data_IF_172206360222
#
_entry.id   IF_172206360222
#
_cell.length_a   1.000
_cell.length_b   1.000
_cell.length_c   1.000
_cell.angle_alpha   90.00
_cell.angle_beta   90.00
_cell.angle_gamma   90.00
#
_symmetry.space_group_name_H-M   'P 1'
#
loop_
_entity.id
_entity.type
_entity.pdbx_description
1 polymer ?
#
# COMPACT_ATOMS: atom_id res chain seq x y z
N UNK A 1 -30.83 29.02 21.92
CA UNK A 1 -30.08 27.03 20.91
C UNK A 1 -29.15 27.00 22.29
N UNK A 2 -29.23 25.81 22.47
CA UNK A 2 -28.00 24.88 23.14
C UNK A 2 -26.72 24.54 22.62
N UNK A 3 -25.54 25.24 22.04
CA UNK A 3 -24.65 25.03 21.15
C UNK A 3 -23.91 23.88 21.50
N UNK A 4 -23.85 23.77 22.59
CA UNK A 4 -23.22 22.62 23.38
C UNK A 4 -23.63 20.69 23.15
N UNK A 5 -25.36 21.08 23.33
CA UNK A 5 -26.26 19.91 23.23
C UNK A 5 -25.85 19.77 21.66
N UNK A 6 -25.99 20.80 21.18
CA UNK A 6 -25.28 20.36 19.41
C UNK A 6 -24.34 19.61 19.11
N UNK A 7 -23.08 20.17 19.33
CA UNK A 7 -21.90 19.68 19.92
C UNK A 7 -21.72 18.19 20.28
N UNK A 8 -22.29 17.97 21.42
CA UNK A 8 -22.74 16.57 21.86
C UNK A 8 -22.89 15.41 20.95
N UNK A 9 -24.55 15.90 20.35
CA UNK A 9 -25.26 15.08 19.07
C UNK A 9 -24.44 15.22 17.69
N UNK A 10 -23.55 15.79 17.51
CA UNK A 10 -22.48 15.52 16.21
C UNK A 10 -21.43 14.42 16.60
N UNK A 11 -21.29 14.68 17.73
CA UNK A 11 -19.93 13.05 18.77
C UNK A 11 -20.38 11.96 18.66
N UNK A 12 -21.89 12.30 19.07
CA UNK A 12 -22.61 10.66 18.80
C UNK A 12 -23.29 10.04 17.47
N UNK A 13 -23.39 10.75 16.65
CA UNK A 13 -23.57 11.02 15.40
C UNK A 13 -21.94 10.70 14.39
N UNK A 14 -21.14 10.72 15.52
CA UNK A 14 -19.63 10.40 14.67
C UNK A 14 -19.04 11.43 13.68
N UNK A 15 -19.93 12.93 13.32
CA UNK A 15 -19.74 13.79 12.84
C UNK A 15 -18.63 14.40 13.69
N UNK A 16 -17.52 14.15 13.92
CA UNK A 16 -16.22 15.02 14.36
C UNK A 16 -15.76 16.15 13.38
N UNK A 17 -15.35 16.11 12.33
CA UNK A 17 -15.01 16.97 11.70
C UNK A 17 -15.98 17.98 11.74
N UNK A 18 -17.26 17.93 11.80
CA UNK A 18 -18.54 19.33 11.51
C UNK A 18 -18.30 19.68 13.02
N UNK A 19 -18.26 19.03 14.20
CA UNK A 19 -18.27 19.14 15.64
C UNK A 19 -17.14 20.00 15.66
N UNK A 20 -15.71 19.78 15.22
CA UNK A 20 -14.65 20.93 15.74
C UNK A 20 -14.89 22.13 14.53
N UNK A 21 -15.02 21.71 13.34
CA UNK A 21 -15.66 22.62 12.76
C UNK A 21 -16.63 24.06 12.89
N UNK A 22 -17.74 23.55 13.87
CA UNK A 22 -18.81 23.99 14.69
C UNK A 22 -18.07 24.83 15.73
N UNK A 23 -17.86 24.37 16.44
CA UNK A 23 -16.77 24.94 17.85
C UNK A 23 -15.90 26.13 16.38
N UNK A 24 -15.12 26.02 16.09
CA UNK A 24 -14.43 26.76 15.53
C UNK A 24 -15.01 28.07 15.17
N UNK A 25 -16.03 27.94 13.91
CA UNK A 25 -16.95 29.32 13.59
C UNK A 25 -17.43 29.82 15.10
N UNK A 26 -18.18 29.12 15.61
CA UNK A 26 -18.56 29.77 17.63
C UNK A 26 -17.58 30.65 18.04
N UNK A 27 -16.08 30.14 18.14
CA UNK A 27 -15.04 31.10 18.49
C UNK A 27 -14.31 32.04 17.78
N UNK A 28 -14.64 31.92 16.56
CA UNK A 28 -13.68 33.19 15.68
C UNK A 28 -15.02 33.96 15.04
N UNK A 29 -16.23 34.32 15.28
CA UNK A 29 -16.86 34.75 15.01
C UNK A 29 -16.63 34.55 13.75
N UNK A 30 -16.70 34.03 12.82
CA UNK A 30 -16.72 33.64 11.30
C UNK A 30 -18.06 33.29 10.98
N UNK A 31 -18.86 32.87 11.48
CA UNK A 31 -20.39 32.90 11.88
C UNK A 31 -21.25 33.80 11.06
N UNK A 32 -20.45 34.88 11.05
CA UNK A 32 -21.21 36.54 10.50
C UNK A 32 -21.03 36.62 9.60
N UNK A 33 -20.19 36.14 9.04
CA UNK A 33 -19.68 36.32 7.48
C UNK A 33 -20.60 35.37 6.58
N UNK A 34 -20.04 34.43 7.17
CA UNK A 34 -20.90 33.53 5.88
C UNK A 34 -22.57 33.38 6.39
N UNK A 35 -23.31 33.02 4.53
CA UNK A 35 -24.52 32.87 4.54
C UNK A 35 -24.33 31.18 5.51
N UNK A 36 -26.36 31.35 5.31
CA UNK A 36 -26.98 29.60 6.09
C UNK A 36 -26.15 28.41 5.18
N UNK A 37 -26.37 28.68 4.02
CA UNK A 37 -25.77 27.66 3.45
C UNK A 37 -24.36 27.41 2.92
N UNK A 38 -23.27 28.49 3.40
CA UNK A 38 -21.94 29.00 3.09
C UNK A 38 -21.28 27.94 4.62
N UNK A 39 -22.10 28.42 5.48
CA UNK A 39 -21.81 27.82 7.16
C UNK A 39 -22.20 25.83 6.62
N UNK A 40 -23.23 25.41 6.40
CA UNK A 40 -23.91 24.35 6.09
C UNK A 40 -22.37 23.65 5.05
N UNK A 41 -21.87 24.21 4.06
CA UNK A 41 -21.30 23.54 3.45
C UNK A 41 -20.04 23.38 3.80
N UNK A 42 -19.27 24.43 4.77
CA UNK A 42 -17.99 24.52 5.25
C UNK A 42 -18.06 23.52 6.40
N UNK A 43 -19.52 23.36 6.88
CA UNK A 43 -19.20 22.16 8.04
C UNK A 43 -19.60 20.58 7.72
N UNK A 44 -20.31 20.40 6.42
CA UNK A 44 -20.08 19.03 5.65
C UNK A 44 -18.32 18.77 5.19
N UNK A 45 -17.94 19.86 4.59
CA UNK A 45 -16.56 19.66 3.36
C UNK A 45 -15.60 19.40 4.78
N UNK A 46 -15.93 19.90 5.64
CA UNK A 46 -14.73 19.54 7.06
C UNK A 46 -15.21 18.02 7.96
N UNK A 47 -16.07 17.44 7.64
CA UNK A 47 -16.67 16.04 7.85
C UNK A 47 -16.16 14.84 7.11
N UNK A 48 -16.64 15.72 5.64
CA UNK A 48 -16.09 15.09 4.75
C UNK A 48 -14.66 14.19 4.81
N UNK A 49 -13.79 15.51 4.66
CA UNK A 49 -12.31 15.49 4.64
C UNK A 49 -11.60 15.09 5.79
N UNK A 50 -12.62 14.91 7.15
CA UNK A 50 -12.11 14.23 8.39
C UNK A 50 -12.56 12.83 8.13
N UNK A 51 -13.46 12.55 7.67
CA UNK A 51 -13.89 10.76 7.56
C UNK A 51 -12.67 10.39 6.37
N UNK A 52 -12.61 10.79 5.49
CA UNK A 52 -11.91 10.58 4.16
C UNK A 52 -10.21 10.50 4.94
N UNK A 53 -9.70 11.37 5.93
CA UNK A 53 -8.26 11.30 6.26
C UNK A 53 -8.62 10.16 7.55
N UNK A 54 -9.54 9.93 8.12
CA UNK A 54 -9.80 8.59 9.02
C UNK A 54 -9.31 7.57 8.41
N UNK A 55 -10.13 7.06 7.32
CA UNK A 55 -10.00 6.44 6.51
C UNK A 55 -8.58 5.67 5.78
N UNK A 56 -7.82 6.72 5.50
CA UNK A 56 -6.41 6.72 4.88
C UNK A 56 -5.61 6.27 5.80
N UNK A 57 -5.61 7.28 6.96
CA UNK A 57 -4.55 6.84 8.19
C UNK A 57 -5.00 5.49 9.03
N UNK A 58 -6.20 4.79 9.07
CA UNK A 58 -6.50 3.56 9.31
C UNK A 58 -5.65 2.60 8.33
N UNK A 59 -5.84 2.85 6.93
CA UNK A 59 -5.23 1.89 5.81
C UNK A 59 -4.01 1.66 6.22
N UNK A 60 -3.39 3.27 6.36
CA UNK A 60 -1.80 2.92 6.07
C UNK A 60 -1.47 2.41 6.97
N UNK A 61 -1.91 2.37 8.40
CA UNK A 61 -1.63 2.00 9.75
C UNK A 61 -1.80 0.27 9.52
N UNK A 62 -2.76 -0.05 8.85
CA UNK A 62 -2.79 -1.40 8.54
C UNK A 62 -2.24 -1.88 7.86
N UNK A 63 -1.97 -1.21 6.66
CA UNK A 63 -0.79 -1.92 5.85
C UNK A 63 0.77 -1.92 6.18
N UNK A 64 1.31 -1.62 7.57
CA UNK A 64 2.50 -1.43 7.62
C UNK A 64 3.69 -1.46 6.92
N UNK A 65 3.64 -0.51 5.91
CA UNK A 65 4.36 0.30 4.96
C UNK A 65 6.25 0.14 5.72
N UNK A 66 7.32 -0.40 5.07
CA UNK A 66 8.47 -0.29 5.62
C UNK A 66 9.18 1.42 5.86
N UNK A 67 8.64 2.17 4.38
CA UNK A 67 8.88 3.67 4.60
C UNK A 67 7.44 4.07 4.46
N UNK A 68 7.62 5.61 4.92
CA UNK A 68 6.34 6.68 4.62
C UNK A 68 6.90 7.22 3.31
N UNK A 69 6.34 6.56 2.50
CA UNK A 69 6.96 7.19 1.12
C UNK A 69 5.40 7.61 0.45
N UNK A 70 5.20 8.49 -0.25
CA UNK A 70 4.61 9.24 -1.24
C UNK A 70 4.60 9.75 -2.60
N UNK A 71 3.32 9.12 -3.71
CA UNK A 71 4.04 9.73 -4.95
C UNK A 71 4.62 10.61 -5.56
N UNK A 72 4.50 11.58 -4.93
CA UNK A 72 4.82 12.89 -5.34
C UNK A 72 6.65 13.12 -5.16
N UNK A 73 7.18 12.53 -3.89
CA UNK A 73 8.36 12.14 -3.44
C UNK A 73 9.07 11.59 -4.70
N UNK A 74 8.38 10.70 -5.38
CA UNK A 74 9.36 9.98 -6.50
C UNK A 74 9.92 11.24 -7.58
N UNK A 75 11.74 11.14 -7.20
CA UNK A 75 12.22 12.05 -7.84
C UNK A 75 12.56 11.03 -9.47
N UNK A 76 12.13 11.57 -10.72
CA UNK A 76 12.33 11.12 -11.80
C UNK A 76 13.69 11.70 -12.44
N UNK A 77 13.71 12.27 -11.90
CA UNK A 77 15.50 13.23 -12.52
C UNK A 77 16.59 12.09 -11.99
N UNK A 78 16.34 11.77 -11.29
CA UNK A 78 17.46 10.12 -10.87
C UNK A 78 17.13 9.11 -12.47
N UNK A 79 18.75 9.04 -12.63
CA UNK A 79 19.03 8.73 -13.92
C UNK A 79 18.84 6.28 -13.17
N UNK A 80 17.77 6.04 -13.32
CA UNK A 80 17.79 4.74 -12.69
C UNK A 80 16.65 4.09 -13.21
N UNK A 81 16.69 4.08 -14.75
CA UNK A 81 15.99 3.33 -15.43
C UNK A 81 14.04 3.47 -15.32
N UNK A 82 13.56 4.42 -14.64
CA UNK A 82 12.22 4.69 -14.36
C UNK A 82 11.21 5.27 -15.26
N UNK A 83 10.60 4.75 -15.64
CA UNK A 83 9.59 5.79 -16.77
C UNK A 83 8.53 6.85 -16.16
N UNK A 84 8.47 8.15 -16.26
CA UNK A 84 7.38 8.67 -15.99
C UNK A 84 6.12 8.64 -15.96
N UNK A 85 6.02 8.25 -17.21
CA UNK A 85 4.55 8.28 -17.90
C UNK A 85 4.25 6.74 -16.97
N UNK A 86 5.14 5.80 -17.18
CA UNK A 86 4.77 4.59 -16.73
C UNK A 86 3.64 4.48 -15.02
N UNK A 87 4.84 5.76 -14.45
CA UNK A 87 4.50 5.99 -12.94
C UNK A 87 3.04 6.15 -13.34
N UNK A 88 3.01 7.36 -13.50
CA UNK A 88 1.80 8.40 -13.56
C UNK A 88 0.75 7.60 -14.37
N UNK A 89 0.47 6.42 -14.31
CA UNK A 89 -0.50 5.58 -14.91
C UNK A 89 -0.56 4.88 -14.18
N UNK A 90 -0.08 4.55 -13.10
CA UNK A 90 -0.13 4.11 -11.70
C UNK A 90 -0.44 4.64 -10.56
N UNK A 91 -0.67 6.52 -10.83
CA UNK A 91 -0.82 6.91 -9.70
C UNK A 91 -2.37 7.00 -9.56
N UNK A 92 -3.49 6.67 -10.58
CA UNK A 92 -4.98 6.75 -10.10
C UNK A 92 -5.14 5.13 -9.86
N UNK A 93 -4.24 4.30 -9.27
CA UNK A 93 -4.95 3.24 -9.71
C UNK A 93 -5.90 2.35 -9.98
N UNK A 94 -5.51 2.17 -11.55
CA UNK A 94 -6.70 1.83 -12.18
C UNK A 94 -6.30 0.27 -12.30
N UNK A 95 -4.98 0.03 -12.37
CA UNK A 95 -4.19 -1.29 -12.08
C UNK A 95 -4.71 -2.01 -10.56
N UNK A 96 -5.02 -1.30 -10.04
CA UNK A 96 -5.38 -2.33 -8.69
C UNK A 96 -7.03 -2.70 -9.52
N UNK A 97 -7.65 -1.51 -9.69
CA UNK A 97 -9.09 -2.34 -10.03
C UNK A 97 -8.95 -3.52 -11.18
N UNK A 98 -8.46 -3.41 -12.29
CA UNK A 98 -7.98 -4.22 -12.58
C UNK A 98 -7.35 -5.68 -12.51
N UNK A 99 -7.01 -5.92 -11.09
CA UNK A 99 -5.83 -6.90 -10.64
C UNK A 99 -4.85 -7.04 -11.02
N UNK A 100 -4.18 -6.05 -11.73
CA UNK A 100 -2.77 -6.32 -12.33
C UNK A 100 -1.79 -6.40 -11.78
N UNK A 101 -0.76 -7.41 -11.61
CA UNK A 101 0.15 -7.22 -10.81
C UNK A 101 1.86 -6.02 -11.09
N UNK A 102 2.24 -5.85 -10.39
CA UNK A 102 3.51 -4.59 -10.54
C UNK A 102 5.07 -5.76 -9.97
N UNK A 103 6.09 -6.03 -10.96
CA UNK A 103 7.26 -6.31 -10.40
C UNK A 103 8.27 -5.46 -10.81
N UNK A 104 8.98 -5.03 -9.40
CA UNK A 104 9.98 -4.11 -9.07
C UNK A 104 11.75 -4.90 -8.90
N UNK A 105 12.27 -5.05 -9.73
CA UNK A 105 13.60 -5.50 -9.86
C UNK A 105 14.93 -4.28 -9.84
N UNK A 106 15.81 -5.08 -9.92
CA UNK A 106 16.69 -3.90 -9.89
C UNK A 106 17.62 -4.63 -8.68
N UNK A 107 18.93 -3.84 -8.20
CA UNK A 107 20.06 -3.80 -7.42
C UNK A 107 19.60 -3.62 -6.12
N UNK A 108 20.71 -3.47 -4.80
CA UNK A 108 20.49 -3.02 -3.86
C UNK A 108 20.44 -0.83 -3.74
N UNK A 109 19.33 -0.85 -3.35
CA UNK A 109 20.05 1.00 -2.83
C UNK A 109 18.97 1.78 -3.72
N UNK A 110 18.64 1.45 -5.18
CA UNK A 110 17.96 1.78 -5.88
C UNK A 110 16.64 2.70 -5.57
N UNK A 111 16.08 2.37 -4.86
CA UNK A 111 14.73 3.02 -4.39
C UNK A 111 13.84 1.87 -4.64
N UNK A 112 13.82 0.64 -4.89
CA UNK A 112 12.87 -0.73 -4.85
C UNK A 112 11.80 -0.25 -3.71
N UNK A 113 11.92 -0.59 -2.57
CA UNK A 113 11.02 -0.43 -1.37
C UNK A 113 10.40 0.47 -1.35
N UNK A 114 11.11 1.86 -1.33
CA UNK A 114 10.43 2.98 -1.79
C UNK A 114 9.09 3.51 -2.44
N UNK A 115 9.51 3.00 -3.74
CA UNK A 115 8.51 2.85 -4.99
C UNK A 115 7.15 2.15 -4.88
N UNK A 116 7.38 0.63 -3.99
CA UNK A 116 6.77 -0.19 -3.40
C UNK A 116 5.88 0.62 -2.93
N UNK A 117 6.53 1.28 -1.49
CA UNK A 117 5.65 2.16 -0.43
C UNK A 117 4.53 3.09 -0.86
N UNK A 118 5.81 3.82 -2.18
CA UNK A 118 5.08 4.79 -2.59
C UNK A 118 3.77 4.32 -3.44
N UNK A 119 3.51 3.25 -3.89
CA UNK A 119 2.14 2.75 -4.72
C UNK A 119 1.14 2.62 -3.89
N UNK A 120 1.68 1.75 -2.22
CA UNK A 120 0.91 0.73 -1.26
C UNK A 120 -0.02 2.45 -1.02
N UNK A 121 0.77 3.32 -0.16
CA UNK A 121 0.31 4.53 0.17
C UNK A 121 -0.57 5.48 -0.76
N UNK A 122 -0.07 5.46 -2.11
CA UNK A 122 -1.12 5.86 -2.95
C UNK A 122 -2.34 5.07 -2.89
N UNK A 123 -2.42 3.58 -2.92
CA UNK A 123 -3.59 2.69 -3.21
C UNK A 123 -4.41 3.22 -1.75
N UNK A 124 -3.59 3.92 -0.67
CA UNK A 124 -4.90 3.64 0.38
C UNK A 124 -4.99 5.14 0.24
N UNK A 125 -4.42 6.47 -0.58
CA UNK A 125 -5.22 7.47 -0.34
C UNK A 125 -6.34 7.08 -1.51
N UNK A 126 -6.65 6.60 -2.06
CA UNK A 126 -7.53 6.08 -3.32
C UNK A 126 -8.46 5.10 -2.45
N UNK A 127 -8.28 4.63 -1.44
CA UNK A 127 -9.19 4.38 -0.11
C UNK A 127 -8.72 2.09 -0.37
N UNK A 128 -7.95 1.92 -1.14
CA UNK A 128 -8.06 0.58 -1.25
C UNK A 128 -6.61 0.08 -0.01
N UNK A 129 -7.46 -1.32 0.25
CA UNK A 129 -6.49 -2.04 1.03
C UNK A 129 -5.40 -2.63 0.85
N UNK A 130 -4.40 -1.82 1.28
CA UNK A 130 -2.86 -2.58 0.79
C UNK A 130 -2.26 -2.80 1.99
N UNK A 131 -1.36 -4.14 1.83
CA UNK A 131 -0.71 -4.75 3.27
C UNK A 131 0.66 -5.48 2.65
N UNK A 132 1.80 -4.92 3.36
CA UNK A 132 3.11 -4.85 2.80
C UNK A 132 3.88 -5.69 4.24
N UNK A 133 4.49 -6.95 3.64
CA UNK A 133 5.37 -8.03 3.57
C UNK A 133 6.53 -7.78 3.44
N UNK A 134 7.86 -8.10 4.28
CA UNK A 134 9.09 -8.35 3.26
C UNK A 134 8.72 -9.65 3.48
N UNK A 135 9.61 -10.16 2.26
CA UNK A 135 9.11 -11.87 2.53
C UNK A 135 9.69 -12.89 3.11
N UNK A 136 10.43 -12.79 3.85
CA UNK A 136 11.09 -13.46 4.70
C UNK A 136 10.13 -13.68 6.05
N UNK A 137 9.78 -12.64 6.45
CA UNK A 137 9.27 -12.54 7.73
C UNK A 137 7.37 -12.75 7.30
N UNK A 138 7.14 -12.83 5.79
CA UNK A 138 5.26 -13.47 5.65
C UNK A 138 5.76 -14.75 5.90
N UNK A 139 6.74 -15.53 5.18
CA UNK A 139 6.85 -16.47 5.16
C UNK A 139 6.69 -17.70 6.45
N UNK A 140 7.70 -16.68 7.49
CA UNK A 140 7.80 -17.22 9.29
C UNK A 140 6.84 -17.19 9.45
N UNK A 141 5.55 -15.76 9.27
CA UNK A 141 4.49 -15.53 10.27
C UNK A 141 3.43 -16.76 9.49
N UNK A 142 3.24 -17.17 8.58
CA UNK A 142 2.52 -18.10 7.87
C UNK A 142 2.91 -18.96 8.57
N UNK A 143 3.96 -19.42 8.76
CA UNK A 143 4.38 -20.85 9.16
C UNK A 143 4.03 -21.25 10.75
N UNK A 144 3.97 -19.75 11.53
CA UNK A 144 3.32 -19.66 13.18
C UNK A 144 2.16 -19.90 13.14
N UNK A 145 1.21 -19.08 12.26
CA UNK A 145 0.17 -19.16 11.79
C UNK A 145 -0.19 -20.98 11.62
N UNK A 146 0.40 -21.53 11.05
CA UNK A 146 0.23 -23.04 10.89
C UNK A 146 0.22 -23.64 11.98
N UNK A 147 0.85 -23.34 12.99
CA UNK A 147 1.26 -24.03 14.06
C UNK A 147 0.18 -23.37 15.13
N UNK A 148 0.10 -22.33 15.21
CA UNK A 148 -1.37 -21.62 16.19
C UNK A 148 -2.96 -21.81 15.73
N UNK A 149 -3.01 -22.78 14.09
CA UNK A 149 -4.36 -23.02 13.97
C UNK A 149 -4.92 -21.33 12.87
N UNK A 150 -4.16 -20.42 13.36
CA UNK A 150 -4.98 -18.89 12.51
C UNK A 150 -4.16 -19.12 11.09
N UNK A 151 -3.64 -19.51 10.34
CA UNK A 151 -3.24 -19.77 9.18
C UNK A 151 -4.56 -19.67 7.95
N UNK A 152 -5.46 -20.37 7.82
CA UNK A 152 -6.87 -19.81 6.90
C UNK A 152 -7.15 -18.15 7.38
N UNK A 153 -7.00 -17.70 8.61
CA UNK A 153 -7.69 -16.24 8.89
C UNK A 153 -6.36 -15.18 8.38
N UNK A 154 -5.20 -15.93 8.65
CA UNK A 154 -4.15 -14.66 8.01
C UNK A 154 -3.85 -14.58 6.28
N UNK A 155 -4.35 -15.80 5.69
CA UNK A 155 -4.66 -16.32 4.13
C UNK A 155 -6.26 -15.34 3.44
N UNK A 156 -7.26 -15.48 4.54
CA UNK A 156 -8.35 -14.43 3.80
C UNK A 156 -8.17 -13.11 4.51
N UNK A 157 -6.92 -12.75 4.96
CA UNK A 157 -6.73 -11.40 5.59
C UNK A 157 -5.97 -11.06 4.12
N UNK A 158 -5.26 -11.61 3.94
CA UNK A 158 -4.19 -11.37 2.58
C UNK A 158 -4.65 -11.55 1.65
N UNK A 159 -5.98 -12.30 1.41
CA UNK A 159 -6.51 -12.59 -0.01
C UNK A 159 -7.57 -11.29 0.09
N UNK A 160 -8.40 -11.00 0.98
CA UNK A 160 -9.09 -9.62 1.02
C UNK A 160 -8.37 -8.30 0.79
N UNK A 161 -7.06 -8.49 0.86
CA UNK A 161 -6.41 -7.01 0.63
C UNK A 161 -6.44 -6.38 -0.73
N UNK A 162 -6.48 -5.49 -1.33
CA UNK A 162 -6.47 -5.20 -2.85
C UNK A 162 -5.38 -5.03 -3.41
N UNK A 163 -4.08 -4.48 -2.47
CA UNK A 163 -2.81 -4.90 -2.96
C UNK A 163 -1.89 -5.38 -1.60
N UNK A 164 -1.28 -6.56 -2.30
CA UNK A 164 -0.24 -6.94 -1.64
C UNK A 164 1.38 -6.66 -1.88
N UNK A 165 2.24 -6.10 -1.21
CA UNK A 165 3.26 -5.83 -1.54
C UNK A 165 4.27 -6.94 -0.74
N UNK A 166 5.14 -7.43 -1.68
CA UNK A 166 6.11 -8.51 -0.99
C UNK A 166 7.42 -8.15 -1.60
N UNK A 167 8.07 -7.53 -0.31
CA UNK A 167 9.57 -6.77 -0.44
C UNK A 167 10.40 -8.10 -0.06
N UNK A 168 11.19 -7.46 -0.98
CA UNK A 168 12.59 -8.47 -0.57
C UNK A 168 12.73 -9.88 -1.20
N UNK A 169 11.99 -10.24 -1.89
CA UNK A 169 11.44 -11.82 -2.60
C UNK A 169 13.03 -12.15 -3.32
N UNK A 170 13.35 -13.47 -3.36
CA UNK A 170 14.14 -14.17 -3.80
C UNK A 170 15.63 -13.44 -3.30
N UNK A 171 15.73 -13.56 -1.52
CA UNK A 171 17.24 -13.39 -1.56
C UNK A 171 17.71 -14.83 -0.26
N UNK A 172 16.55 -15.71 -0.22
CA UNK A 172 16.57 -17.04 0.38
C UNK A 172 15.59 -18.26 -0.75
N UNK A 173 16.25 -19.02 -0.89
CA UNK A 173 15.32 -20.40 -1.57
C UNK A 173 14.21 -20.22 -0.49
N UNK A 174 12.78 -20.26 -0.86
CA UNK A 174 11.61 -20.94 -0.21
C UNK A 174 11.68 -22.34 -0.09
N UNK A 175 11.58 -22.87 1.24
CA UNK A 175 11.26 -24.40 1.57
C UNK A 175 9.98 -24.87 0.88
N UNK A 176 9.12 -25.95 1.44
CA UNK A 176 7.97 -26.82 0.40
C UNK A 176 6.93 -25.64 0.98
N UNK A 177 7.30 -25.56 2.52
CA UNK A 177 5.64 -25.05 3.01
C UNK A 177 5.97 -22.82 2.52
N UNK A 178 6.69 -22.78 2.66
CA UNK A 178 6.45 -21.12 1.81
C UNK A 178 6.40 -21.26 0.38
N UNK A 179 6.54 -22.37 -0.21
CA UNK A 179 6.11 -21.93 -1.90
C UNK A 179 5.08 -22.89 -1.78
N UNK A 180 4.14 -23.47 -0.96
CA UNK A 180 2.94 -23.41 -1.64
C UNK A 180 2.24 -22.27 -0.52
N UNK A 181 2.64 -21.98 0.13
CA UNK A 181 1.94 -20.71 1.32
C UNK A 181 2.01 -19.76 0.00
N UNK A 182 2.69 -19.16 -0.78
CA UNK A 182 2.84 -18.42 -2.13
C UNK A 182 2.16 -18.96 -3.27
N UNK A 183 1.97 -20.09 -3.46
CA UNK A 183 0.69 -20.27 -4.60
C UNK A 183 -0.43 -20.19 -4.19
N UNK A 184 -1.04 -20.54 -2.73
CA UNK A 184 -2.25 -20.13 -2.61
C UNK A 184 -2.46 -18.59 -2.24
N UNK A 185 -1.64 -18.27 -1.63
CA UNK A 185 -1.53 -16.47 -2.00
C UNK A 185 -2.09 -16.15 -3.56
N UNK A 186 -1.80 -16.66 -4.09
CA UNK A 186 -1.69 -15.88 -5.47
C UNK A 186 -2.45 -16.56 -6.57
N UNK A 187 -2.89 -18.29 -6.14
CA UNK A 187 -4.24 -18.47 -6.35
C UNK A 187 -5.70 -17.64 -5.98
N UNK A 188 -5.46 -17.15 -4.38
CA UNK A 188 -7.08 -16.27 -4.60
C UNK A 188 -7.02 -15.06 -4.90
N UNK A 189 -5.70 -14.66 -5.27
CA UNK A 189 -5.34 -13.22 -5.69
C UNK A 189 -5.87 -13.18 -7.19
N UNK A 190 -5.38 -13.92 -8.30
CA UNK A 190 -4.86 -14.59 -9.38
C UNK A 190 -6.09 -13.86 -10.02
N UNK A 191 -6.10 -12.64 -10.60
CA UNK A 191 -7.55 -12.55 -11.92
C UNK A 191 -8.25 -11.23 -11.40
N UNK A 192 -7.99 -10.79 -9.81
CA UNK A 192 -9.19 -10.20 -9.24
C UNK A 192 -8.26 -9.26 -7.65
N UNK A 193 -6.75 -9.47 -7.44
CA UNK A 193 -6.37 -8.61 -6.74
C UNK A 193 -4.94 -8.43 -7.27
N UNK A 194 -4.19 -6.94 -6.38
CA UNK A 194 -2.67 -7.01 -7.62
C UNK A 194 -1.89 -7.32 -6.43
N UNK A 195 -1.29 -7.65 -7.14
CA UNK A 195 0.72 -8.29 -6.06
C UNK A 195 1.47 -7.40 -6.69
N UNK A 196 2.23 -6.49 -5.63
CA UNK A 196 3.36 -6.13 -6.18
C UNK A 196 4.79 -6.95 -5.53
N UNK A 197 5.44 -7.12 -6.82
CA UNK A 197 7.01 -7.77 -6.08
C UNK A 197 7.86 -7.25 -6.14
N UNK A 198 8.44 -7.08 -4.74
CA UNK A 198 9.67 -6.46 -5.24
C UNK A 198 11.25 -6.87 -4.51
N UNK A 199 12.05 -7.42 -5.56
CA UNK A 199 13.09 -8.61 -5.56
C UNK A 199 14.33 -7.71 -6.19
N UNK A 200 15.31 -8.20 -5.66
CA UNK A 200 16.65 -7.81 -6.47
C UNK A 200 17.20 -8.87 -7.27
N UNK A 201 16.38 -10.38 -7.84
CA UNK A 201 16.53 -11.69 -8.26
C UNK A 201 15.97 -10.88 -10.02
N UNK A 202 16.88 -11.29 -10.61
CA UNK A 202 16.18 -11.51 -12.16
C UNK A 202 14.73 -12.56 -12.29
N UNK A 203 13.94 -12.12 -13.26
CA UNK A 203 12.68 -13.18 -13.45
C UNK A 203 13.36 -14.27 -13.60
N UNK A 204 14.24 -15.03 -14.44
CA UNK A 204 15.06 -16.22 -15.02
C UNK A 204 15.65 -17.13 -13.54
N UNK A 205 16.04 -15.79 -12.30
CA UNK A 205 15.94 -17.09 -11.73
C UNK A 205 14.94 -17.61 -10.43
N UNK A 206 14.14 -17.26 -10.47
CA UNK A 206 12.86 -17.70 -9.80
C UNK A 206 12.66 -18.91 -10.07
N UNK A 207 12.98 -20.05 -10.89
CA UNK A 207 12.26 -21.15 -10.80
C UNK A 207 13.42 -21.97 -9.40
N UNK A 208 14.67 -21.05 -9.59
CA UNK A 208 15.64 -21.75 -8.76
C UNK A 208 15.56 -21.59 -6.98
N UNK A 209 15.13 -20.15 -6.93
CA UNK A 209 15.07 -19.91 -5.60
C UNK A 209 13.50 -20.10 -5.20
N UNK A 210 12.75 -20.70 -5.85
CA UNK A 210 11.35 -21.21 -5.84
C UNK A 210 11.61 -22.78 -5.19
N UNK A 211 12.20 -23.63 -6.04
CA UNK A 211 13.12 -24.79 -6.21
C UNK A 211 12.10 -26.10 -6.49
N UNK A 212 10.90 -25.14 -6.85
CA UNK A 212 10.33 -27.24 -7.52
C UNK A 212 9.59 -26.40 -9.03
N UNK A 213 10.03 -27.02 -10.32
CA UNK A 213 9.74 -26.63 -11.42
C UNK A 213 7.98 -26.47 -11.71
N UNK A 214 7.26 -27.29 -10.94
CA UNK A 214 6.24 -27.25 -11.29
C UNK A 214 5.02 -26.45 -10.28
N UNK A 215 5.92 -26.01 -9.28
CA UNK A 215 4.94 -25.20 -8.47
C UNK A 215 5.61 -23.49 -9.04
N UNK A 216 6.74 -23.58 -9.39
CA UNK A 216 7.54 -22.29 -9.94
C UNK A 216 6.75 -21.84 -10.73
N UNK A 217 6.30 -22.85 -11.95
CA UNK A 217 5.71 -22.57 -13.48
C UNK A 217 4.25 -22.33 -13.11
N UNK A 218 3.42 -22.57 -11.82
CA UNK A 218 2.50 -21.88 -11.11
C UNK A 218 2.43 -21.12 -10.45
N UNK A 219 3.51 -20.28 -9.94
CA UNK A 219 3.52 -19.18 -9.43
C UNK A 219 4.10 -18.27 -10.76
N UNK A 220 4.66 -18.64 -11.33
CA UNK A 220 5.09 -17.84 -12.21
C UNK A 220 4.07 -17.40 -13.56
N UNK A 221 2.99 -17.70 -13.45
CA UNK A 221 2.03 -17.87 -14.59
C UNK A 221 1.06 -17.05 -13.89
N UNK A 222 1.05 -16.79 -12.63
CA UNK A 222 0.05 -16.00 -11.52
C UNK A 222 0.21 -14.81 -11.56
N UNK A 223 1.94 -14.79 -11.35
CA UNK A 223 2.23 -13.52 -10.97
C UNK A 223 2.79 -12.46 -11.99
N UNK A 224 3.48 -13.23 -13.13
CA UNK A 224 4.27 -12.94 -14.35
C UNK A 224 3.51 -12.06 -15.06
N UNK A 225 2.52 -12.91 -15.58
CA UNK A 225 1.86 -12.75 -16.92
C UNK A 225 1.09 -11.61 -17.16
N UNK A 226 0.10 -10.86 -16.18
CA UNK A 226 -0.76 -9.69 -16.15
C UNK A 226 0.63 -8.38 -15.55
N UNK A 227 1.93 -8.68 -15.22
CA UNK A 227 2.41 -8.22 -14.10
C UNK A 227 3.11 -6.98 -15.64
N UNK A 228 2.88 -5.61 -14.81
CA UNK A 228 4.15 -4.49 -15.26
C UNK A 228 5.00 -4.88 -14.92
N UNK A 229 6.38 -4.65 -15.14
CA UNK A 229 7.89 -4.58 -14.84
C UNK A 229 8.49 -3.32 -14.54
N UNK A 230 9.10 -2.99 -13.99
CA UNK A 230 10.15 -1.84 -13.26
C UNK A 230 11.52 -2.15 -13.25
N UNK A 231 12.21 -2.40 -14.09
CA UNK A 231 13.47 -3.11 -13.77
C UNK A 231 14.53 -1.53 -13.66
N UNK A 232 14.58 -1.20 -12.35
CA UNK A 232 15.80 0.05 -12.06
C UNK A 232 16.87 -0.36 -12.02
N UNK A 233 17.67 0.51 -12.81
CA UNK A 233 19.20 0.67 -12.39
C UNK A 233 19.87 1.40 -11.65
N UNK A 234 21.52 1.39 -12.19
CA UNK A 234 22.02 3.03 -11.36
C UNK A 234 22.25 2.71 -9.67
N UNK A 235 23.34 3.59 -8.98
CA UNK A 235 23.85 2.88 -7.69
C UNK A 235 22.95 3.27 -6.76
N UNK A 236 23.16 2.74 -5.53
CA UNK A 236 22.38 3.23 -4.14
C UNK A 236 22.59 4.63 -3.91
N UNK A 237 21.04 4.71 -3.65
CA UNK A 237 20.35 6.11 -3.25
C UNK A 237 21.09 6.45 -2.08
N UNK A 238 20.94 5.41 -1.48
CA UNK A 238 21.40 5.94 0.27
C UNK A 238 22.96 6.61 0.00
N UNK A 239 23.44 6.52 -0.70
CA UNK A 239 24.72 7.56 -0.75
C UNK A 239 24.61 8.85 -1.18
N UNK A 240 23.27 9.40 -1.87
CA UNK A 240 22.96 10.64 -2.01
C UNK A 240 22.20 11.09 -1.24
N UNK A 241 21.26 10.39 -0.70
CA UNK A 241 20.36 10.73 0.22
C UNK A 241 21.02 10.43 1.56
N UNK A 242 22.20 9.89 2.49
CA UNK A 242 22.52 9.67 3.29
C UNK A 242 24.40 10.35 3.77
N UNK A 243 23.81 11.75 3.49
CA UNK A 243 24.91 12.86 3.88
C UNK A 243 25.05 12.30 5.17
N UNK A 244 26.12 12.80 6.10
CA UNK A 244 26.47 12.89 7.91
C UNK A 244 24.93 13.74 8.27
N UNK A 245 23.51 13.17 8.68
CA UNK A 245 23.19 14.05 9.82
C UNK A 245 21.21 13.74 9.65
N UNK A 246 21.25 12.37 10.24
CA UNK A 246 19.47 11.77 10.87
C UNK A 246 19.81 10.54 11.83
#
# INVERSE_FOLDING_TARGET
MNNQATVEKMHQMKLYGMARAFRAVLNTGMGKDLTADELIAHLVDTEWDDRRSRVVSRLMKQARFRYQAFFEQIDFQLSRNLDKNMMLRFSDCGWIEKGQNIIIEGPTGVGKSFLGSALGHQACVYGFRALYFNAIKLFSHLKMAQADGSYEKELKKIGKADVLIVDDFGLQHLDAQSRLALLEILEDRHGRRSTVVITQLPLAKWHEVIGDPTIADAICDRIVHSAFRIELKGESLRKSYGGPNQ
#
